data_IF_866847614674
#
_entry.id   IF_866847614674
#
_cell.length_a   1.000
_cell.length_b   1.000
_cell.length_c   1.000
_cell.angle_alpha   90.00
_cell.angle_beta   90.00
_cell.angle_gamma   90.00
#
_symmetry.space_group_name_H-M   'P 1'
#
loop_
_entity.id
_entity.type
_entity.pdbx_description
1 polymer ?
#
# COMPACT_ATOMS: atom_id res chain seq x y z
N UNK A 1 -8.74 -13.24 3.43
CA UNK A 1 -7.39 -12.98 3.22
C UNK A 1 -6.74 -14.00 1.66
N UNK A 2 -7.34 -13.51 0.90
CA UNK A 2 -6.45 -14.15 -0.44
C UNK A 2 -4.80 -14.01 0.02
N UNK A 3 -4.09 -15.16 0.51
CA UNK A 3 -2.75 -14.64 0.68
C UNK A 3 -2.21 -14.66 -0.33
N UNK A 4 -1.63 -13.18 -0.39
CA UNK A 4 -0.56 -12.70 -0.87
C UNK A 4 0.65 -13.35 -0.85
N UNK A 5 1.21 -13.94 -2.16
CA UNK A 5 2.28 -14.77 -2.02
C UNK A 5 3.30 -13.86 -1.29
N UNK A 6 4.38 -13.57 -1.04
CA UNK A 6 5.36 -13.07 -0.64
C UNK A 6 5.87 -12.03 -1.13
N UNK A 7 6.44 -12.25 -2.74
CA UNK A 7 6.79 -10.89 -3.43
C UNK A 7 5.44 -10.49 -3.61
N UNK A 8 4.49 -10.28 -3.95
CA UNK A 8 3.17 -9.73 -4.17
C UNK A 8 3.32 -8.37 -3.06
N UNK A 9 3.54 -8.98 -1.72
CA UNK A 9 3.48 -8.35 -0.35
C UNK A 9 4.43 -6.91 -0.47
N UNK A 10 5.71 -7.26 -1.00
CA UNK A 10 7.02 -7.12 -1.27
C UNK A 10 6.66 -5.45 -2.20
N UNK A 11 5.89 -5.67 -3.03
CA UNK A 11 5.49 -4.85 -4.53
C UNK A 11 4.63 -3.93 -3.96
N UNK A 12 3.38 -4.32 -3.15
CA UNK A 12 2.38 -3.96 -2.75
C UNK A 12 2.67 -2.63 -1.40
N UNK A 13 3.47 -2.91 -0.68
CA UNK A 13 4.19 -2.19 0.37
C UNK A 13 4.87 -1.26 -0.14
N UNK A 14 5.73 -1.63 -1.59
CA UNK A 14 6.73 -0.82 -2.26
C UNK A 14 5.91 0.46 -2.89
N UNK A 15 4.87 -0.18 -3.99
CA UNK A 15 3.92 0.72 -4.72
C UNK A 15 2.89 1.51 -3.46
N UNK A 16 2.66 1.26 -2.62
CA UNK A 16 1.96 2.47 -1.34
C UNK A 16 3.06 3.26 -1.01
N UNK A 17 4.29 2.76 -0.62
CA UNK A 17 5.42 3.54 -0.16
C UNK A 17 5.57 4.72 -1.44
N UNK A 18 5.78 4.24 -2.25
CA UNK A 18 6.16 5.39 -3.68
C UNK A 18 4.96 6.20 -4.12
N UNK A 19 3.49 5.53 -3.96
CA UNK A 19 2.70 6.51 -4.12
C UNK A 19 2.87 7.74 -2.89
N UNK A 20 2.49 7.43 -2.03
CA UNK A 20 2.81 8.38 -0.94
C UNK A 20 3.76 9.62 -1.01
N UNK A 21 4.65 9.27 -1.14
CA UNK A 21 6.09 9.96 -1.38
C UNK A 21 5.63 11.16 -2.87
N UNK A 22 5.33 10.43 -4.01
CA UNK A 22 4.65 11.44 -4.92
C UNK A 22 3.55 11.88 -4.70
N UNK A 23 2.48 11.67 -3.82
CA UNK A 23 1.41 12.33 -3.51
C UNK A 23 1.58 13.63 -2.39
N UNK A 24 2.44 13.60 -1.72
CA UNK A 24 3.21 14.37 -0.36
C UNK A 24 2.58 16.20 -0.40
N UNK A 25 3.34 16.94 0.03
CA UNK A 25 3.05 18.17 -0.42
C UNK A 25 2.47 18.72 -1.56
N UNK A 26 2.49 18.38 -2.56
CA UNK A 26 2.02 18.96 -4.04
C UNK A 26 1.26 17.88 -4.86
N UNK A 27 0.77 18.11 -5.15
CA UNK A 27 0.22 17.49 -6.64
C UNK A 27 1.35 17.18 -7.59
N UNK A 28 1.95 16.13 -7.65
CA UNK A 28 2.86 16.10 -9.20
C UNK A 28 2.04 16.52 -10.55
N UNK A 29 2.63 17.38 -11.17
CA UNK A 29 2.40 17.63 -12.61
C UNK A 29 3.39 18.05 -13.46
N UNK A 30 3.07 17.77 -14.77
CA UNK A 30 3.76 17.60 -16.04
C UNK A 30 4.41 16.55 -16.19
N UNK A 31 5.99 16.97 -16.04
CA UNK A 31 6.97 16.18 -16.32
C UNK A 31 7.42 14.92 -15.18
N UNK A 32 6.83 15.77 -13.50
CA UNK A 32 6.90 15.04 -12.31
C UNK A 32 5.88 13.86 -12.55
N UNK A 33 4.52 14.21 -12.58
CA UNK A 33 3.39 13.12 -13.16
C UNK A 33 4.05 11.94 -13.69
N UNK A 34 4.63 12.54 -15.02
CA UNK A 34 4.97 11.02 -15.68
C UNK A 34 5.89 10.49 -15.13
N UNK A 35 6.98 10.82 -14.98
CA UNK A 35 8.23 10.06 -13.91
C UNK A 35 7.51 9.03 -12.49
N UNK A 36 6.54 9.80 -11.94
CA UNK A 36 5.83 9.14 -10.87
C UNK A 36 4.84 7.85 -11.65
N UNK A 37 4.18 8.04 -12.72
CA UNK A 37 3.42 7.07 -13.54
C UNK A 37 4.55 6.22 -13.73
N UNK A 38 5.52 6.36 -14.48
CA UNK A 38 6.66 5.13 -15.44
C UNK A 38 7.30 4.53 -13.61
N UNK A 39 7.32 5.27 -12.64
CA UNK A 39 8.22 4.30 -11.33
C UNK A 39 7.14 3.46 -10.76
N UNK A 40 6.00 3.65 -10.41
CA UNK A 40 5.03 3.00 -10.09
C UNK A 40 4.50 1.21 -11.36
N UNK A 41 4.62 2.27 -12.47
CA UNK A 41 4.92 0.84 -13.38
C UNK A 41 5.76 -0.04 -13.64
N UNK A 42 6.95 0.33 -13.31
CA UNK A 42 8.26 -0.32 -13.01
C UNK A 42 7.76 -0.88 -11.93
N UNK A 43 7.69 -0.65 -11.07
CA UNK A 43 7.45 -1.47 -9.68
C UNK A 43 6.16 -2.54 -9.68
N UNK A 44 5.20 -2.13 -11.09
CA UNK A 44 4.39 -3.31 -10.67
C UNK A 44 4.31 -3.98 -11.81
N UNK A 45 5.38 -3.73 -12.49
CA UNK A 45 6.39 -4.55 -13.65
C UNK A 45 6.84 -5.81 -13.19
N UNK A 46 6.86 -7.01 -13.47
CA UNK A 46 7.25 -8.51 -12.70
C UNK A 46 7.51 -9.14 -14.00
N UNK A 47 9.12 -9.14 -14.19
CA UNK A 47 9.67 -10.31 -15.30
C UNK A 47 9.74 -11.70 -14.71
N UNK A 48 9.40 -13.23 -15.51
CA UNK A 48 9.80 -13.87 -14.83
C UNK A 48 11.27 -14.09 -15.07
N UNK A 49 12.00 -15.05 -14.21
CA UNK A 49 12.92 -15.37 -14.19
C UNK A 49 13.47 -15.99 -15.02
N UNK A 50 14.39 -15.80 -16.40
CA UNK A 50 14.45 -16.57 -17.61
C UNK A 50 15.21 -17.90 -17.47
N UNK A 51 14.42 -18.43 -17.90
CA UNK A 51 14.90 -20.23 -17.68
C UNK A 51 16.20 -19.94 -18.52
N UNK A 52 17.52 -20.87 -17.58
CA UNK A 52 18.80 -21.14 -18.14
C UNK A 52 18.86 -21.58 -19.27
N UNK A 53 19.51 -20.98 -20.23
CA UNK A 53 19.49 -21.11 -21.34
C UNK A 53 18.72 -20.80 -22.85
N UNK A 54 17.71 -19.77 -22.21
CA UNK A 54 16.58 -18.93 -22.92
C UNK A 54 16.98 -18.31 -23.35
N UNK A 55 17.65 -17.81 -24.99
CA UNK A 55 17.83 -16.54 -25.36
C UNK A 55 17.13 -15.37 -25.65
N UNK A 56 15.13 -15.98 -25.33
CA UNK A 56 14.55 -14.59 -25.11
C UNK A 56 14.55 -14.09 -23.78
N UNK A 57 14.48 -13.16 -23.14
CA UNK A 57 14.01 -12.90 -21.60
C UNK A 57 12.30 -12.60 -21.74
N UNK A 58 11.91 -13.52 -20.82
CA UNK A 58 10.30 -12.97 -20.98
C UNK A 58 10.12 -11.49 -20.94
N UNK A 59 9.06 -11.02 -21.62
CA UNK A 59 8.75 -9.28 -21.47
C UNK A 59 7.96 -9.51 -19.85
N UNK A 60 8.07 -8.40 -19.46
CA UNK A 60 7.86 -7.96 -17.77
C UNK A 60 6.03 -7.57 -18.06
N UNK A 61 5.24 -8.55 -17.28
CA UNK A 61 3.60 -8.18 -17.32
C UNK A 61 3.73 -7.34 -16.07
N UNK A 62 2.89 -6.28 -16.16
CA UNK A 62 2.30 -5.18 -15.19
C UNK A 62 0.86 -5.84 -14.70
N UNK A 63 1.49 -5.81 -13.04
CA UNK A 63 0.24 -6.02 -12.68
C UNK A 63 -0.55 -4.95 -11.76
N UNK A 64 -1.60 -5.10 -12.61
CA UNK A 64 -2.58 -4.10 -12.66
C UNK A 64 -3.37 -4.37 -11.74
N UNK A 65 -3.65 -5.69 -11.06
CA UNK A 65 -4.21 -6.15 -9.83
C UNK A 65 -3.26 -5.59 -8.53
N UNK A 66 -2.20 -5.49 -8.50
CA UNK A 66 -1.75 -4.94 -7.45
C UNK A 66 -1.61 -3.61 -7.48
N UNK A 67 -1.85 -2.77 -8.56
CA UNK A 67 -2.06 -1.31 -8.55
C UNK A 67 -3.26 -1.07 -7.96
N UNK A 68 -4.28 -1.87 -8.61
CA UNK A 68 -5.60 -1.31 -7.80
C UNK A 68 -5.89 -1.77 -6.51
N UNK A 69 -5.21 -2.83 -5.76
CA UNK A 69 -5.07 -3.32 -4.42
C UNK A 69 -4.70 -1.81 -3.32
N UNK A 70 -3.74 -1.19 -3.80
CA UNK A 70 -3.19 -0.44 -3.27
C UNK A 70 -3.80 0.85 -3.74
N UNK A 71 -4.73 1.19 -5.04
CA UNK A 71 -5.78 2.09 -4.92
C UNK A 71 -6.66 1.96 -4.27
N UNK A 72 -7.21 1.01 -4.50
CA UNK A 72 -8.87 0.69 -3.84
C UNK A 72 -8.10 0.83 -2.13
N UNK A 73 -7.13 0.26 -1.41
CA UNK A 73 -7.50 0.26 -0.20
C UNK A 73 -7.17 2.06 0.39
N UNK A 74 -6.85 2.82 -0.51
CA UNK A 74 -6.01 4.58 0.19
C UNK A 74 -7.59 4.95 -0.12
N UNK A 75 -8.43 4.69 -1.20
CA UNK A 75 -9.70 5.59 -1.79
C UNK A 75 -10.32 4.89 -0.44
N UNK A 76 -10.54 3.61 -0.02
CA UNK A 76 -11.65 3.77 1.19
C UNK A 76 -11.00 4.16 2.39
N UNK A 77 -9.65 3.79 2.93
CA UNK A 77 -9.08 5.50 3.98
C UNK A 77 -9.86 6.20 3.77
N UNK A 78 -9.78 7.58 2.45
CA UNK A 78 -9.83 8.29 1.82
C UNK A 78 -11.23 9.00 2.46
N UNK A 79 -12.16 7.99 2.08
CA UNK A 79 -13.63 8.12 2.34
C UNK A 79 -14.06 8.41 3.77
N UNK A 80 -13.04 7.58 4.76
CA UNK A 80 -13.20 7.94 5.70
C UNK A 80 -12.03 8.81 6.71
N UNK A 81 -11.05 9.67 6.21
CA UNK A 81 -10.23 10.58 6.82
C UNK A 81 -10.82 12.24 6.39
N UNK A 82 -10.46 12.91 7.85
CA UNK A 82 -10.97 14.21 7.78
C UNK A 82 -9.86 15.22 6.90
N UNK A 83 -8.95 14.01 6.07
CA UNK A 83 -7.71 15.29 5.37
C UNK A 83 -7.33 14.29 4.26
N UNK A 84 -8.36 13.84 3.30
CA UNK A 84 -8.49 12.45 2.24
C UNK A 84 -6.89 13.31 0.83
N UNK A 85 -7.22 14.31 0.85
CA UNK A 85 -6.66 14.71 -0.76
C UNK A 85 -4.96 13.97 -0.80
N UNK A 86 -4.09 13.73 0.33
CA UNK A 86 -3.06 12.56 -0.19
C UNK A 86 -3.42 11.64 -0.75
N UNK A 87 -4.20 10.78 0.04
CA UNK A 87 -4.59 9.37 -0.14
C UNK A 87 -5.45 9.02 -1.51
N UNK A 88 -6.42 10.36 -1.93
CA UNK A 88 -6.65 10.72 -3.19
C UNK A 88 -5.83 10.90 -4.64
N UNK A 89 -5.10 11.48 -3.98
CA UNK A 89 -3.83 11.59 -5.33
C UNK A 89 -3.12 11.12 -5.45
N UNK A 90 -2.54 9.90 -4.13
CA UNK A 90 -1.67 9.23 -4.41
C UNK A 90 -2.28 7.37 -5.13
N UNK A 91 -3.93 7.38 -4.53
CA UNK A 91 -4.58 6.32 -5.64
C UNK A 91 -5.07 7.28 -6.78
N UNK A 92 -5.16 8.01 -7.63
CA UNK A 92 -5.70 8.52 -8.63
C UNK A 92 -4.17 8.21 -9.65
N UNK A 93 -2.51 8.30 -8.95
CA UNK A 93 -1.22 7.79 -9.97
C UNK A 93 -1.52 6.85 -10.03
N UNK A 94 -2.18 5.84 -9.13
CA UNK A 94 -2.00 4.19 -9.44
C UNK A 94 -2.85 3.79 -10.26
N UNK A 95 -4.12 4.02 -10.09
CA UNK A 95 -4.72 3.96 -11.46
C UNK A 95 -4.24 4.88 -12.76
N UNK A 96 -4.26 5.59 -13.12
CA UNK A 96 -3.44 6.11 -13.94
C UNK A 96 -2.07 5.66 -14.05
N UNK A 97 -1.21 4.95 -13.31
CA UNK A 97 -0.23 3.59 -13.82
C UNK A 97 -1.18 2.79 -14.51
N UNK A 98 -2.29 2.07 -13.92
CA UNK A 98 -2.23 0.93 -15.00
C UNK A 98 -3.72 0.13 -14.48
N UNK A 99 -4.17 0.67 -13.31
CA UNK A 99 -4.66 -0.03 -12.47
C UNK A 99 -6.13 -0.91 -13.02
N UNK A 100 -6.82 -2.30 -12.49
CA UNK A 100 -7.55 -2.41 -13.00
C UNK A 100 -8.87 -2.17 -12.17
N UNK A 101 -10.02 -0.81 -12.80
CA UNK A 101 -10.89 -0.36 -12.35
C UNK A 101 -12.11 -1.27 -11.83
N UNK A 102 -12.22 -2.75 -12.23
CA UNK A 102 -13.28 -4.06 -11.42
C UNK A 102 -12.46 -3.93 -10.18
N UNK A 103 -11.11 -3.83 -9.75
CA UNK A 103 -10.23 -4.49 -8.67
C UNK A 103 -10.60 -3.27 -7.52
N UNK A 104 -10.63 -1.74 -8.36
CA UNK A 104 -10.10 -1.17 -7.44
C UNK A 104 -11.38 -0.60 -6.79
N UNK A 105 -12.58 -1.51 -7.06
CA UNK A 105 -13.67 -0.36 -6.31
C UNK A 105 -13.91 -1.90 -5.77
N UNK A 106 -13.85 -2.99 -5.74
CA UNK A 106 -13.68 -4.24 -4.52
C UNK A 106 -12.75 -3.56 -3.70
N UNK A 107 -11.27 -3.41 -3.89
CA UNK A 107 -10.12 -2.85 -2.73
C UNK A 107 -10.79 -1.63 -2.03
N UNK A 108 -11.37 -0.71 -2.48
CA UNK A 108 -11.87 0.27 -1.76
C UNK A 108 -13.16 0.17 -0.83
N UNK A 109 -13.96 -1.22 -1.10
CA UNK A 109 -14.76 -1.51 -0.13
C UNK A 109 -13.78 -2.13 1.30
N UNK A 110 -12.79 -2.98 1.02
CA UNK A 110 -11.84 -3.49 1.56
C UNK A 110 -11.11 -2.13 2.56
N UNK A 111 -10.85 -0.96 1.92
CA UNK A 111 -10.60 -0.24 2.61
C UNK A 111 -10.97 0.57 3.83
N UNK A 112 -12.39 1.16 3.12
CA UNK A 112 -12.97 1.42 3.98
C UNK A 112 -13.78 0.84 5.54
N UNK A 113 -13.75 -0.66 4.99
CA UNK A 113 -14.17 -1.74 6.31
C UNK A 113 -12.73 -1.24 7.23
N UNK A 114 -11.46 -1.24 6.66
CA UNK A 114 -10.73 -1.22 7.77
C UNK A 114 -10.34 -0.17 8.00
N UNK A 115 -10.77 0.95 7.57
CA UNK A 115 -10.92 2.40 8.34
C UNK A 115 -11.81 2.57 9.12
N UNK A 116 -13.01 1.81 9.04
CA UNK A 116 -13.87 1.83 10.05
C UNK A 116 -13.66 0.92 11.25
N UNK A 117 -13.17 -0.31 11.02
CA UNK A 117 -12.27 -0.97 12.22
C UNK A 117 -11.72 -0.61 13.36
N UNK A 118 -12.71 -0.56 14.51
CA UNK A 118 -12.73 0.18 16.16
C UNK A 118 -10.91 -0.79 16.15
N UNK A 119 -10.05 0.50 16.55
CA UNK A 119 -8.96 0.07 16.95
C UNK A 119 -9.01 -0.96 18.19
N UNK A 120 -8.68 -2.09 17.79
CA UNK A 120 -8.54 -3.39 18.92
C UNK A 120 -6.74 -2.69 19.26
N UNK A 121 -6.52 -2.07 19.56
CA UNK A 121 -5.66 -2.10 20.75
C UNK A 121 -5.28 -3.28 21.42
N UNK A 122 -4.03 -3.73 21.27
CA UNK A 122 -4.32 -5.05 22.43
C UNK A 122 -4.82 -4.87 23.78
N UNK A 123 -6.22 -5.29 24.10
CA UNK A 123 -6.42 -5.42 25.54
C UNK A 123 -4.78 -5.70 26.09
N UNK A 124 -4.27 -4.41 26.78
CA UNK A 124 -3.47 -5.02 27.90
C UNK A 124 -4.44 -5.31 29.07
N UNK A 125 -4.20 -6.21 29.37
CA UNK A 125 -5.17 -7.19 30.20
C UNK A 125 -4.00 -6.54 31.08
N UNK A 126 -4.55 -6.27 32.23
CA UNK A 126 -4.55 -6.81 33.97
C UNK A 126 -3.14 -6.35 34.26
N UNK A 127 -2.76 -5.51 35.09
CA UNK A 127 -1.85 -5.97 36.42
C UNK A 127 -0.79 -6.31 36.10
N UNK A 128 0.62 -5.56 36.37
CA UNK A 128 1.38 -5.63 37.34
C UNK A 128 1.86 -4.82 38.01
N UNK A 129 1.35 -5.01 38.71
CA UNK A 129 2.03 -3.78 40.32
C UNK A 129 3.24 -4.92 40.83
N UNK A 130 4.31 -4.06 40.26
CA UNK A 130 5.51 -4.60 40.81
C UNK A 130 5.50 -4.83 42.40
N UNK A 131 5.57 -5.83 42.86
CA UNK A 131 6.16 -6.47 44.29
C UNK A 131 7.91 -6.53 44.64
N UNK A 132 7.96 -5.42 45.21
CA UNK A 132 9.50 -5.50 45.88
C UNK A 132 10.37 -4.17 45.58
N UNK A 133 10.18 -3.41 46.48
CA UNK A 133 11.92 -3.00 47.01
C UNK A 133 11.59 -2.19 48.41
N UNK A 134 11.18 -3.38 49.19
CA UNK A 134 11.15 -2.31 50.73
C UNK A 134 12.35 -3.00 51.26
N UNK A 135 13.12 -1.72 51.53
CA UNK A 135 14.28 -1.44 52.69
C UNK A 135 14.78 -0.65 52.75
N UNK A 136 14.79 0.58 53.81
CA UNK A 136 15.33 0.97 54.97
C UNK A 136 16.34 2.21 54.97
N UNK A 137 16.58 3.46 54.95
CA UNK A 137 16.31 3.66 56.49
C UNK A 137 17.94 2.95 56.75
N UNK A 138 18.59 4.17 57.21
CA UNK A 138 19.35 4.75 57.85
C UNK A 138 20.35 5.87 57.17
#
# INVERSE_FOLDING_TARGET
MPRHHEPDRLIVAHLEGAATRHAGWRNPEGPAREAALQELRAIATVAPSGRRGSVHQPAGVLRADLLAEVAGILLGFAAADSHPEQKVIAATLLIEAGADAVEVARWEQVGLERASAPLVGPAHAGSARWPGASTAHD
#
